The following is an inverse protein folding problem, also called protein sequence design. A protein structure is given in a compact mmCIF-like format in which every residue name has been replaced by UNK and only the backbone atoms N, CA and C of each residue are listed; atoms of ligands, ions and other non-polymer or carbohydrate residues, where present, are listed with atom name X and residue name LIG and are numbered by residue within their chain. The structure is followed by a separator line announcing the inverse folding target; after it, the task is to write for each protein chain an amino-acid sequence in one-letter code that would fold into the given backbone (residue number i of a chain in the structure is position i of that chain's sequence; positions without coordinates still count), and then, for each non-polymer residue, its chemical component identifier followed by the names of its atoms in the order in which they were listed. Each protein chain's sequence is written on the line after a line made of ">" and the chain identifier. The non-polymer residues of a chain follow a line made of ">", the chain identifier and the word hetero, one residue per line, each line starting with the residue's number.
data_IF_342046837775
#
_entry.id   IF_342046837775
#
_cell.length_a   1.000
_cell.length_b   1.000
_cell.length_c   1.000
_cell.angle_alpha   90.00
_cell.angle_beta   90.00
_cell.angle_gamma   90.00
#
_symmetry.space_group_name_H-M   'P 1'
#
loop_
_entity.id
_entity.type
_entity.pdbx_description
1 polymer ?
#
# COMPACT_ATOMS: atom_id res chain seq x y z
N UNK A 1 -18.22 29.91 14.81
CA UNK A 1 -17.41 29.10 14.10
C UNK A 1 -17.30 28.99 12.46
N UNK A 2 -16.81 29.75 12.16
CA UNK A 2 -17.22 30.06 9.98
C UNK A 2 -16.57 28.74 9.69
N UNK A 3 -17.21 28.35 8.76
CA UNK A 3 -16.91 27.33 8.00
C UNK A 3 -15.73 27.10 7.48
N UNK A 4 -14.83 28.19 7.82
CA UNK A 4 -13.86 28.93 6.95
C UNK A 4 -12.56 27.72 8.59
N UNK A 5 -12.90 28.06 9.33
CA UNK A 5 -11.88 27.69 10.64
C UNK A 5 -12.16 26.20 10.55
N UNK A 6 -13.69 25.53 10.34
CA UNK A 6 -13.84 23.96 10.18
C UNK A 6 -13.09 23.66 9.42
N UNK A 7 -12.56 24.38 8.04
CA UNK A 7 -11.90 23.80 6.93
C UNK A 7 -10.11 23.58 6.92
N UNK A 8 -9.90 24.13 8.01
CA UNK A 8 -7.77 24.35 8.66
C UNK A 8 -7.21 22.85 8.86
N UNK A 9 -8.09 21.86 9.28
CA UNK A 9 -7.88 20.66 9.53
C UNK A 9 -8.28 19.47 8.05
N UNK A 10 -9.40 19.85 7.58
CA UNK A 10 -9.48 19.19 6.46
C UNK A 10 -8.23 18.95 4.67
N UNK A 11 -7.89 17.76 4.84
CA UNK A 11 -7.39 16.61 3.85
C UNK A 11 -8.28 16.53 2.60
N UNK A 12 -7.30 17.22 1.39
CA UNK A 12 -8.23 17.15 0.19
C UNK A 12 -8.48 15.44 -0.24
N UNK A 13 -9.00 15.18 -1.09
CA UNK A 13 -8.80 13.85 -1.76
C UNK A 13 -7.47 13.70 -2.81
N UNK A 14 -6.66 14.70 -3.33
CA UNK A 14 -5.96 14.68 -3.80
C UNK A 14 -4.68 14.49 -3.38
N UNK A 15 -4.84 15.34 -1.36
CA UNK A 15 -3.57 15.26 -0.57
C UNK A 15 -3.53 13.76 -0.09
N UNK A 16 -5.01 13.24 0.22
CA UNK A 16 -5.11 11.63 0.55
C UNK A 16 -4.86 10.85 -0.51
N UNK A 17 -4.63 10.98 -1.78
CA UNK A 17 -4.21 10.22 -2.44
C UNK A 17 -2.44 9.69 -2.51
N UNK A 18 -2.12 10.95 -2.24
CA UNK A 18 -0.54 11.36 -2.64
C UNK A 18 -0.41 10.72 -1.59
N UNK A 19 -0.30 10.79 -0.41
CA UNK A 19 -0.42 10.32 0.45
C UNK A 19 -0.22 8.61 0.90
N UNK A 20 -1.55 8.40 -0.03
CA UNK A 20 -1.71 6.86 0.33
C UNK A 20 -0.46 6.47 -0.96
N UNK A 21 -0.43 6.88 -1.79
CA UNK A 21 0.64 7.00 -3.05
C UNK A 21 2.25 6.53 -1.92
N UNK A 22 2.61 7.63 -1.28
CA UNK A 22 3.84 7.90 -0.09
C UNK A 22 3.76 6.17 0.60
N UNK A 23 2.42 5.87 1.10
CA UNK A 23 2.35 4.72 1.92
C UNK A 23 2.66 3.45 1.25
N UNK A 24 1.60 3.35 0.17
CA UNK A 24 2.46 2.17 -1.00
C UNK A 24 3.64 2.38 -0.79
N UNK A 25 4.24 3.33 -1.31
CA UNK A 25 5.59 2.84 -1.81
C UNK A 25 6.43 2.60 -0.97
N UNK A 26 6.09 2.98 0.33
CA UNK A 26 7.18 2.25 1.69
C UNK A 26 6.66 1.01 2.14
N UNK A 27 5.57 0.75 2.18
CA UNK A 27 4.85 -1.21 2.45
C UNK A 27 5.20 -1.69 1.18
N UNK A 28 5.25 -1.49 0.04
CA UNK A 28 6.09 -2.31 -1.01
C UNK A 28 7.75 -2.45 -0.91
N UNK A 29 8.13 -1.72 -0.52
CA UNK A 29 9.52 -2.30 -0.44
C UNK A 29 9.71 -2.47 1.11
N UNK A 30 9.21 -2.86 2.10
CA UNK A 30 9.17 -3.50 3.22
C UNK A 30 9.16 -4.99 2.61
N UNK A 31 7.55 -4.95 1.91
CA UNK A 31 7.77 -6.45 1.69
C UNK A 31 8.51 -7.12 0.70
N UNK A 32 9.19 -5.86 -0.04
CA UNK A 32 10.28 -7.05 -1.05
C UNK A 32 11.64 -6.97 -0.40
N UNK A 33 12.13 -6.01 1.24
CA UNK A 33 12.98 -6.43 1.85
C UNK A 33 12.79 -7.90 2.24
N UNK A 34 12.03 -8.06 3.18
CA UNK A 34 11.56 -9.25 3.73
C UNK A 34 11.46 -10.16 2.76
N UNK A 35 11.05 -9.91 1.93
CA UNK A 35 11.04 -11.26 0.74
C UNK A 35 12.40 -11.61 0.77
N UNK A 36 13.35 -10.69 0.73
CA UNK A 36 14.64 -10.62 0.07
C UNK A 36 15.43 -11.53 1.26
N UNK A 37 15.32 -11.31 2.46
CA UNK A 37 15.21 -11.57 3.56
C UNK A 37 15.45 -13.36 3.78
N UNK A 38 13.99 -13.88 2.99
CA UNK A 38 13.28 -15.20 3.44
C UNK A 38 13.95 -15.76 2.06
N UNK A 39 14.26 -15.34 0.58
CA UNK A 39 14.70 -15.84 -0.74
C UNK A 39 15.48 -14.96 -1.10
N UNK A 40 16.90 -15.01 -1.28
CA UNK A 40 17.85 -14.00 -1.51
C UNK A 40 17.68 -14.34 -3.16
N UNK A 41 17.82 -13.00 -3.58
CA UNK A 41 17.65 -12.47 -5.11
C UNK A 41 16.15 -12.21 -5.55
N UNK A 42 15.11 -12.59 -4.85
CA UNK A 42 13.79 -12.45 -5.53
C UNK A 42 13.55 -10.82 -5.59
N UNK A 43 12.94 -11.08 -7.01
CA UNK A 43 12.42 -9.57 -7.43
C UNK A 43 10.98 -8.95 -7.38
N UNK A 44 10.71 -7.88 -7.35
CA UNK A 44 9.55 -7.13 -7.17
C UNK A 44 8.53 -7.87 -8.19
N UNK A 45 8.81 -8.55 -9.21
CA UNK A 45 8.00 -9.02 -10.11
C UNK A 45 7.59 -10.40 -9.59
N UNK A 46 8.47 -11.30 -9.34
CA UNK A 46 8.36 -12.16 -8.34
C UNK A 46 7.15 -12.65 -6.81
N UNK A 47 6.88 -11.61 -6.81
CA UNK A 47 5.95 -11.08 -5.40
C UNK A 47 4.74 -10.81 -6.03
N UNK A 48 4.48 -10.56 -7.43
CA UNK A 48 2.91 -10.64 -7.42
C UNK A 48 2.37 -12.51 -8.04
N UNK A 49 3.34 -13.17 -7.79
CA UNK A 49 3.12 -14.78 -7.22
C UNK A 49 3.49 -15.38 -6.65
N UNK A 50 3.19 -14.74 -4.86
CA UNK A 50 4.03 -15.35 -4.16
C UNK A 50 4.16 -17.03 -3.54
N UNK A 51 2.79 -17.59 -4.31
CA UNK A 51 2.83 -18.77 -3.93
C UNK A 51 3.51 -19.52 -5.18
N UNK A 52 4.74 -19.10 -5.70
CA UNK A 52 5.82 -19.65 -6.72
C UNK A 52 6.36 -19.94 -5.42
N UNK A 53 6.91 -19.09 -4.97
CA UNK A 53 8.11 -19.17 -3.85
C UNK A 53 7.64 -19.82 -1.99
N UNK A 54 7.93 -20.99 -2.22
CA UNK A 54 7.76 -21.82 -0.60
C UNK A 54 8.37 -20.72 0.50
N UNK A 55 9.34 -19.96 0.07
CA UNK A 55 9.77 -19.27 1.18
C UNK A 55 9.39 -18.27 1.65
N UNK A 56 8.19 -17.81 0.82
CA UNK A 56 7.30 -16.42 1.22
C UNK A 56 6.45 -17.45 2.44
N UNK A 57 6.21 -18.29 2.36
CA UNK A 57 4.73 -19.07 3.61
C UNK A 57 5.61 -18.86 5.14
N UNK A 58 5.89 -17.31 5.33
CA UNK A 58 6.53 -16.77 6.55
C UNK A 58 5.40 -15.45 6.72
N UNK A 59 4.40 -15.64 8.16
CA UNK A 59 3.82 -15.10 9.18
C UNK A 59 4.02 -13.56 9.24
N UNK A 60 5.65 -13.13 9.05
CA UNK A 60 6.10 -11.60 8.75
C UNK A 60 5.91 -11.23 7.81
N UNK A 61 5.73 -11.86 7.20
CA UNK A 61 5.73 -11.48 5.10
C UNK A 61 4.49 -11.11 4.91
N UNK A 62 3.70 -12.50 5.61
CA UNK A 62 2.01 -12.36 4.74
C UNK A 62 1.32 -10.74 5.41
N UNK A 63 1.93 -10.65 6.88
CA UNK A 63 1.13 -9.92 7.36
C UNK A 63 1.83 -8.15 6.88
N UNK A 64 2.70 -8.05 6.42
CA UNK A 64 3.40 -7.22 5.36
C UNK A 64 2.69 -6.87 4.07
N UNK A 65 2.25 -8.22 3.54
CA UNK A 65 1.99 -8.49 1.77
C UNK A 65 0.22 -7.77 2.50
N UNK A 66 -0.55 -8.56 3.76
CA UNK A 66 -1.34 -7.92 3.69
C UNK A 66 -1.77 -6.58 4.00
N UNK A 67 -0.98 -5.40 4.77
CA UNK A 67 -1.05 -4.69 4.84
C UNK A 67 -0.68 -3.49 3.13
N UNK A 68 0.03 -4.29 2.31
CA UNK A 68 0.23 -3.44 0.84
C UNK A 68 -0.98 -3.94 0.41
N UNK A 69 -1.51 -4.98 0.64
CA UNK A 69 -3.46 -5.20 -0.06
C UNK A 69 -4.24 -4.41 0.63
N UNK A 70 -4.55 -3.89 1.86
CA UNK A 70 -5.19 -3.18 2.56
C UNK A 70 -4.69 -1.43 2.11
N UNK A 71 -3.85 -0.99 1.98
CA UNK A 71 -3.59 -0.02 1.49
C UNK A 71 -4.06 0.27 -0.56
N UNK A 72 -3.75 -0.55 -0.97
CA UNK A 72 -3.84 -1.09 -2.71
C UNK A 72 -5.55 -0.69 -3.18
N UNK A 73 -6.00 -1.28 -1.90
CA UNK A 73 -7.51 -1.60 -1.91
C UNK A 73 -8.28 0.27 -1.68
N UNK A 74 -7.71 0.88 -0.48
CA UNK A 74 -8.26 1.92 -0.23
C UNK A 74 -7.70 2.68 -1.34
N UNK A 75 -6.63 3.20 -1.90
CA UNK A 75 -6.35 3.24 -3.20
C UNK A 75 -7.26 3.80 -4.53
N UNK A 76 -7.32 2.32 -4.52
CA UNK A 76 -8.48 1.91 -5.80
C UNK A 76 -9.87 2.11 -5.60
N UNK A 77 -10.36 2.68 -4.08
CA UNK A 77 -11.76 2.83 -3.96
C UNK A 77 -11.73 4.62 -4.04
N UNK A 78 -10.40 5.48 -3.71
CA UNK A 78 -10.57 7.00 -3.74
C UNK A 78 -10.04 7.50 -5.36
N UNK A 79 -9.55 6.13 -5.93
CA UNK A 79 -9.81 6.78 -7.30
C UNK A 79 -10.82 6.60 -8.24
N UNK A 80 -11.98 5.37 -7.63
CA UNK A 80 -13.08 5.30 -8.30
C UNK A 80 -14.13 6.84 -7.71
N UNK A 81 -14.21 7.07 -6.93
CA UNK A 81 -14.39 8.31 -6.48
C UNK A 81 -13.99 9.44 -6.86
N UNK A 82 -12.95 9.34 -6.92
CA UNK A 82 -12.29 10.94 -8.05
C UNK A 82 -12.96 10.90 -9.27
N UNK A 83 -12.97 9.64 -9.83
CA UNK A 83 -14.01 9.46 -11.53
C UNK A 83 -15.19 9.60 -11.86
N UNK A 84 -15.75 9.95 -10.65
CA UNK A 84 -17.23 10.04 -10.48
C UNK A 84 -18.03 8.92 -11.05
N UNK A 85 -19.09 8.99 -11.06
CA UNK A 85 -20.17 8.02 -11.28
C UNK A 85 -20.03 7.65 -12.91
#
# INVERSE_FOLDING_TARGET
>A
MTMEEANAGAISLVDLEALLVDMETLQERKVVDLARRLKPGITADDIKNPHDFPELDDPDWHYEDGVLTGIQSVRSAIRARMQGP
#
